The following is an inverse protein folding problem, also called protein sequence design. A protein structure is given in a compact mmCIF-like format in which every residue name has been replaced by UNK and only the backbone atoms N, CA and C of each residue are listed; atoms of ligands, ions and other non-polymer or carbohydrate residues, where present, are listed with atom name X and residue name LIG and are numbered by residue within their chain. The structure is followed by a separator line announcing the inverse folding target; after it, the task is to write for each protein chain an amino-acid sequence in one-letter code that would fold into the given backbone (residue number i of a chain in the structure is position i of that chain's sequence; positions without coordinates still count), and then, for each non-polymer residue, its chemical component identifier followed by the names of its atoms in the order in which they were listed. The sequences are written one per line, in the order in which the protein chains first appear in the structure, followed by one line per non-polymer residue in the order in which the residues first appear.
data_IF_544312755762
#
_entry.id   IF_544312755762
#
_cell.length_a   1.000
_cell.length_b   1.000
_cell.length_c   1.000
_cell.angle_alpha   90.00
_cell.angle_beta   90.00
_cell.angle_gamma   90.00
#
_symmetry.space_group_name_H-M   'P 1'
#
loop_
_entity.id
_entity.type
_entity.pdbx_description
1 polymer ?
#
# COMPACT_ATOMS: atom_id res chain seq x y z
N UNK A 1 -34.66 -12.82 -20.38
CA UNK A 1 -34.49 -11.87 -19.08
C UNK A 1 -33.96 -10.90 -19.00
N UNK A 2 -34.00 -9.83 -19.12
CA UNK A 2 -33.23 -8.64 -18.99
C UNK A 2 -31.78 -8.77 -18.16
N UNK A 3 -31.23 -8.81 -18.71
CA UNK A 3 -29.61 -8.87 -18.35
C UNK A 3 -29.26 -7.82 -16.91
N UNK A 4 -28.67 -7.99 -15.82
CA UNK A 4 -28.42 -7.16 -14.57
C UNK A 4 -27.64 -5.63 -15.52
N UNK A 5 -27.87 -4.87 -14.96
CA UNK A 5 -27.46 -3.23 -15.54
C UNK A 5 -26.84 -2.88 -14.64
N UNK A 6 -24.96 -2.87 -15.43
CA UNK A 6 -24.08 -2.37 -14.73
C UNK A 6 -23.58 -1.10 -15.17
N UNK A 7 -23.58 -0.28 -14.12
CA UNK A 7 -22.54 1.07 -14.35
C UNK A 7 -21.06 0.98 -14.14
N UNK A 8 -20.35 1.70 -14.73
CA UNK A 8 -18.53 1.78 -14.71
C UNK A 8 -18.33 3.38 -14.15
N UNK A 9 -18.00 3.45 -12.86
CA UNK A 9 -17.35 4.42 -12.78
C UNK A 9 -16.07 4.62 -12.64
N UNK A 10 -14.78 5.12 -13.57
CA UNK A 10 -13.59 4.91 -13.58
C UNK A 10 -13.13 6.10 -14.13
N UNK A 11 -11.96 7.09 -13.94
CA UNK A 11 -11.66 8.10 -14.82
C UNK A 11 -10.52 7.42 -15.93
N UNK A 12 -9.69 6.49 -15.33
CA UNK A 12 -8.72 5.89 -16.45
C UNK A 12 -9.48 4.46 -17.47
N UNK A 13 -9.72 5.27 -18.71
CA UNK A 13 -9.93 4.88 -19.61
C UNK A 13 -9.84 3.09 -20.12
N UNK A 14 -8.47 3.03 -20.13
CA UNK A 14 -7.81 1.63 -20.40
C UNK A 14 -8.50 0.26 -19.27
N UNK A 15 -8.60 1.05 -17.89
CA UNK A 15 -9.00 0.27 -16.92
C UNK A 15 -10.87 -0.30 -16.90
N UNK A 16 -11.21 1.09 -17.32
CA UNK A 16 -12.80 1.04 -17.50
C UNK A 16 -12.60 0.04 -18.87
N UNK A 17 -11.77 -0.16 -19.96
CA UNK A 17 -11.91 -1.05 -21.17
C UNK A 17 -12.07 -2.42 -20.47
N UNK A 18 -10.88 -2.82 -19.58
CA UNK A 18 -10.65 -3.52 -19.32
C UNK A 18 -11.56 -4.59 -18.36
N UNK A 19 -11.96 -3.70 -17.66
CA UNK A 19 -13.54 -4.12 -16.84
C UNK A 19 -14.67 -4.35 -17.16
N UNK A 20 -14.83 -3.71 -18.32
CA UNK A 20 -15.67 -3.43 -19.23
C UNK A 20 -15.72 -4.83 -19.90
N UNK A 21 -14.76 -5.65 -20.35
CA UNK A 21 -14.78 -6.74 -20.68
C UNK A 21 -15.00 -8.01 -20.12
N UNK A 22 -13.95 -7.72 -18.90
CA UNK A 22 -14.50 -9.03 -18.20
C UNK A 22 -15.87 -9.11 -17.34
N UNK A 23 -16.41 -7.87 -17.32
CA UNK A 23 -18.37 -8.06 -16.90
C UNK A 23 -18.82 -8.62 -18.49
N UNK A 24 -18.68 -8.13 -19.31
CA UNK A 24 -19.79 -8.85 -20.53
C UNK A 24 -19.39 -10.26 -21.16
N UNK A 25 -18.28 -10.88 -20.38
CA UNK A 25 -17.63 -12.37 -20.83
C UNK A 25 -19.06 -12.96 -19.48
N UNK A 26 -19.75 -12.07 -18.70
CA UNK A 26 -20.89 -13.10 -17.77
C UNK A 26 -22.26 -12.26 -18.36
N UNK A 27 -22.59 -13.59 -19.26
CA UNK A 27 -23.86 -13.38 -20.39
C UNK A 27 -25.04 -12.90 -19.43
N UNK A 28 -24.91 -12.91 -18.21
CA UNK A 28 -26.22 -12.27 -16.98
C UNK A 28 -25.88 -10.50 -17.35
N UNK A 29 -24.64 -10.15 -17.13
CA UNK A 29 -24.48 -8.72 -17.25
C UNK A 29 -24.20 -8.00 -18.32
N UNK A 30 -25.02 -6.88 -17.97
CA UNK A 30 -24.89 -5.68 -19.35
C UNK A 30 -24.68 -4.53 -18.76
N UNK A 31 -23.05 -4.12 -19.01
CA UNK A 31 -22.85 -2.24 -19.08
C UNK A 31 -23.19 -1.25 -20.01
N UNK A 32 -24.57 -0.95 -18.89
CA UNK A 32 -25.33 0.18 -19.66
C UNK A 32 -25.01 1.69 -19.06
N UNK A 33 -23.94 1.49 -19.16
CA UNK A 33 -22.80 3.01 -19.10
C UNK A 33 -21.42 3.19 -18.42
N UNK A 34 -21.02 4.50 -18.79
CA UNK A 34 -19.94 4.76 -17.96
C UNK A 34 -19.60 6.38 -17.47
N UNK A 35 -19.14 6.44 -16.28
CA UNK A 35 -18.90 7.81 -15.53
C UNK A 35 -17.27 8.00 -15.54
N UNK A 36 -16.77 8.95 -15.31
CA UNK A 36 -15.45 9.30 -15.61
C UNK A 36 -14.78 9.97 -14.01
N UNK A 37 -16.41 10.70 -13.80
CA UNK A 37 -15.93 11.57 -12.57
C UNK A 37 -17.37 11.68 -11.53
N UNK A 38 -17.39 12.18 -10.64
CA UNK A 38 -18.89 12.55 -9.75
C UNK A 38 -19.64 12.95 -10.54
N UNK A 39 -19.55 14.53 -11.24
CA UNK A 39 -21.30 14.86 -11.92
C UNK A 39 -21.54 14.21 -12.97
N UNK A 40 -20.71 13.04 -13.65
CA UNK A 40 -21.29 12.27 -14.99
C UNK A 40 -21.45 11.25 -14.15
N UNK A 41 -21.56 10.14 -12.79
CA UNK A 41 -21.18 9.53 -12.27
C UNK A 41 -23.35 9.63 -11.34
N UNK A 42 -23.35 10.80 -10.97
CA UNK A 42 -24.83 11.30 -10.30
C UNK A 42 -25.89 11.60 -11.39
N UNK A 43 -25.31 11.92 -12.81
CA UNK A 43 -26.64 11.83 -13.82
C UNK A 43 -26.33 10.35 -14.39
N UNK A 44 -25.21 9.60 -14.71
CA UNK A 44 -26.08 8.67 -15.17
C UNK A 44 -26.91 7.75 -14.15
N UNK A 45 -26.40 7.44 -12.71
CA UNK A 45 -27.41 6.85 -11.81
C UNK A 45 -28.47 7.40 -12.17
N UNK A 46 -29.39 8.59 -11.96
CA UNK A 46 -30.37 9.20 -12.27
C UNK A 46 -30.99 8.73 -13.52
N UNK A 47 -30.39 7.88 -15.13
CA UNK A 47 -30.72 8.69 -16.01
C UNK A 47 -30.79 6.61 -15.97
N UNK A 48 -30.01 6.45 -15.58
CA UNK A 48 -29.92 4.77 -16.11
C UNK A 48 -30.00 3.82 -15.25
N UNK A 49 -30.14 3.96 -13.96
CA UNK A 49 -31.41 3.31 -12.96
C UNK A 49 -30.33 1.53 -13.00
N UNK A 50 -29.21 1.78 -12.70
CA UNK A 50 -28.10 0.60 -12.82
C UNK A 50 -28.42 -0.36 -11.37
N UNK A 51 -28.56 -1.66 -11.22
CA UNK A 51 -28.31 -2.59 -10.37
C UNK A 51 -27.19 -2.88 -9.80
N UNK A 52 -25.80 -2.05 -10.55
CA UNK A 52 -24.57 -2.81 -10.08
C UNK A 52 -24.27 -1.74 -10.45
N UNK A 53 -23.02 -0.69 -9.50
CA UNK A 53 -22.09 0.09 -9.35
C UNK A 53 -20.92 -0.46 -9.17
N UNK A 54 -20.02 -0.44 -10.65
CA UNK A 54 -18.30 -0.67 -10.28
C UNK A 54 -17.52 0.55 -10.23
N UNK A 55 -17.14 0.84 -9.04
CA UNK A 55 -16.34 2.28 -8.72
C UNK A 55 -15.11 2.44 -8.29
N UNK A 56 -14.27 3.27 -9.23
CA UNK A 56 -13.32 3.57 -8.89
C UNK A 56 -13.23 5.01 -7.57
N UNK A 57 -13.36 5.18 -6.21
CA UNK A 57 -13.42 6.08 -5.49
C UNK A 57 -12.23 7.27 -5.41
N UNK A 58 -11.37 6.68 -6.17
CA UNK A 58 -10.37 8.18 -6.66
C UNK A 58 -10.82 9.19 -7.36
N UNK A 59 -11.42 8.81 -8.55
CA UNK A 59 -12.21 9.90 -9.41
C UNK A 59 -12.57 10.99 -9.13
N UNK A 60 -11.76 11.91 -10.39
CA UNK A 60 -11.78 13.43 -9.91
C UNK A 60 -13.53 14.02 -9.30
N UNK A 61 -13.33 15.06 -8.82
CA UNK A 61 -14.89 15.75 -8.34
C UNK A 61 -15.88 14.75 -7.54
N UNK A 62 -15.63 13.35 -7.12
CA UNK A 62 -16.07 12.91 -6.51
C UNK A 62 -15.28 12.77 -4.78
N UNK A 63 -16.39 12.82 -3.44
CA UNK A 63 -16.00 12.53 -2.52
C UNK A 63 -16.31 11.20 -1.92
N UNK A 64 -15.75 10.47 -1.53
CA UNK A 64 -16.28 8.89 -1.54
C UNK A 64 -17.24 8.45 -0.40
N UNK A 65 -16.84 9.18 0.77
CA UNK A 65 -17.86 8.44 1.75
C UNK A 65 -18.90 9.32 1.95
N UNK A 66 -19.14 10.42 1.49
CA UNK A 66 -20.41 11.76 1.30
C UNK A 66 -21.42 10.87 0.20
N UNK A 67 -20.50 10.47 -0.73
CA UNK A 67 -21.03 10.23 -1.98
C UNK A 67 -21.73 9.06 -1.60
N UNK A 68 -20.83 8.11 -1.30
CA UNK A 68 -21.81 6.66 -1.09
C UNK A 68 -23.28 6.85 -0.27
N UNK A 69 -22.41 7.65 0.90
CA UNK A 69 -23.64 7.56 1.72
C UNK A 69 -25.00 8.25 1.16
N UNK A 70 -24.76 9.69 0.05
CA UNK A 70 -26.04 9.68 -0.75
C UNK A 70 -26.47 8.79 -1.80
N UNK A 71 -25.91 8.07 -2.33
CA UNK A 71 -26.17 7.05 -3.11
C UNK A 71 -26.92 5.92 -2.21
N UNK A 72 -26.09 5.80 -1.65
CA UNK A 72 -27.08 4.47 -0.47
C UNK A 72 -28.14 4.96 0.17
N UNK A 73 -28.40 6.45 0.45
CA UNK A 73 -29.95 6.41 0.91
C UNK A 73 -30.61 6.98 -0.34
N UNK A 74 -29.95 7.37 -1.46
CA UNK A 74 -31.34 7.56 -2.72
C UNK A 74 -31.62 6.31 -3.76
N UNK A 75 -30.46 5.38 -3.63
CA UNK A 75 -30.84 4.30 -3.58
C UNK A 75 -30.61 3.14 -3.22
N UNK A 76 -31.18 2.37 -2.26
CA UNK A 76 -31.22 1.69 -1.15
C UNK A 76 -30.92 0.35 -1.57
N UNK A 77 -31.20 -0.27 -2.87
CA UNK A 77 -31.22 -1.91 -3.48
C UNK A 77 -29.53 -1.86 -4.50
N UNK A 78 -29.30 -0.75 -5.08
CA UNK A 78 -28.22 -0.95 -5.48
C UNK A 78 -26.79 -1.29 -5.20
N UNK A 79 -26.25 -2.36 -5.73
CA UNK A 79 -25.23 -2.90 -5.64
C UNK A 79 -23.82 -1.73 -5.70
N UNK A 80 -23.19 -2.18 -4.92
CA UNK A 80 -22.16 -1.06 -4.95
C UNK A 80 -20.23 -1.87 -4.72
N UNK A 81 -20.00 -2.47 -5.64
CA UNK A 81 -18.23 -2.66 -5.75
C UNK A 81 -17.34 -1.69 -6.02
N UNK A 82 -16.74 -1.51 -5.00
CA UNK A 82 -15.29 -0.31 -5.27
C UNK A 82 -14.33 -1.30 -5.53
N UNK A 83 -13.24 -0.17 -6.65
CA UNK A 83 -12.80 -1.15 -7.25
C UNK A 83 -11.31 0.07 -7.31
N UNK A 84 -10.29 -0.52 -6.83
CA UNK A 84 -9.48 0.64 -6.12
C UNK A 84 -7.90 0.08 -6.62
N UNK A 85 -7.43 0.76 -7.30
CA UNK A 85 -5.92 0.81 -7.71
C UNK A 85 -4.77 0.73 -5.90
N UNK A 86 -5.43 1.08 -4.96
CA UNK A 86 -4.79 1.21 -3.75
C UNK A 86 -5.53 0.58 -2.55
N UNK A 87 -4.58 0.52 -1.56
CA UNK A 87 -4.87 -0.23 -0.27
C UNK A 87 -5.22 0.38 1.18
N UNK A 88 -5.91 1.84 0.96
CA UNK A 88 -5.93 3.07 1.68
C UNK A 88 -6.68 2.45 2.97
N UNK A 89 -6.44 1.48 4.22
CA UNK A 89 -7.50 1.32 5.23
C UNK A 89 -8.28 2.11 5.51
N UNK A 90 -8.03 3.37 6.10
CA UNK A 90 -9.24 4.42 6.40
C UNK A 90 -10.31 4.71 5.50
N UNK A 91 -10.27 4.35 4.19
CA UNK A 91 -11.73 4.63 3.19
C UNK A 91 -12.06 3.24 3.22
N UNK A 92 -10.98 1.87 3.36
CA UNK A 92 -11.94 0.66 3.61
C UNK A 92 -13.28 0.56 4.28
N UNK A 93 -12.78 0.99 5.85
CA UNK A 93 -13.87 0.87 6.97
C UNK A 93 -14.81 1.68 6.46
N UNK A 94 -14.64 3.24 6.41
CA UNK A 94 -15.27 4.04 5.97
C UNK A 94 -16.13 4.27 5.53
N UNK A 95 -16.17 3.54 3.79
CA UNK A 95 -17.11 2.76 2.27
C UNK A 95 -17.71 1.65 3.11
N UNK A 96 -17.14 0.95 3.43
CA UNK A 96 -17.88 -0.36 4.33
C UNK A 96 -19.15 0.04 5.52
N UNK A 97 -18.34 1.19 6.02
CA UNK A 97 -19.81 1.76 6.92
C UNK A 97 -20.69 2.34 6.15
N UNK A 98 -20.41 3.10 4.89
CA UNK A 98 -21.31 3.87 4.54
C UNK A 98 -22.01 2.92 3.44
N UNK A 99 -21.82 1.70 2.92
CA UNK A 99 -23.00 0.77 3.17
C UNK A 99 -22.46 0.35 1.59
N UNK A 100 -21.34 0.30 1.27
CA UNK A 100 -21.16 -0.67 -0.55
C UNK A 100 -20.58 -2.20 0.16
N UNK A 101 -20.94 -3.07 -0.69
CA UNK A 101 -21.49 -4.15 -1.06
C UNK A 101 -19.86 -4.79 -1.03
N UNK A 102 -19.27 -4.26 -1.68
CA UNK A 102 -17.42 -4.64 -1.56
C UNK A 102 -16.80 -4.19 -2.25
N UNK A 103 -15.34 -4.68 -1.84
CA UNK A 103 -14.25 -3.92 -1.98
C UNK A 103 -13.37 -4.79 -2.74
N UNK A 104 -13.09 -4.36 -4.05
CA UNK A 104 -11.74 -5.26 -5.22
C UNK A 104 -10.41 -4.64 -5.45
N UNK A 105 -9.46 -5.11 -5.19
CA UNK A 105 -8.47 -4.22 -5.88
C UNK A 105 -8.19 -4.61 -7.49
N UNK A 106 -7.42 -3.61 -8.04
CA UNK A 106 -7.59 -3.61 -9.48
C UNK A 106 -6.03 -4.47 -9.70
N UNK A 107 -5.36 -4.85 -9.19
CA UNK A 107 -4.03 -5.82 -9.19
C UNK A 107 -4.58 -7.13 -9.16
N UNK A 108 -5.73 -7.69 -8.80
CA UNK A 108 -6.08 -9.27 -8.34
C UNK A 108 -6.42 -9.47 -10.05
N UNK A 109 -5.93 -10.82 -10.01
CA UNK A 109 -6.46 -11.65 -11.20
C UNK A 109 -8.52 -11.18 -11.98
N UNK A 110 -8.42 -10.91 -13.10
CA UNK A 110 -10.23 -10.89 -13.82
C UNK A 110 -11.15 -12.09 -13.07
N UNK A 111 -10.17 -13.35 -12.87
CA UNK A 111 -11.18 -13.98 -12.36
C UNK A 111 -11.61 -14.12 -10.91
N UNK A 112 -10.84 -13.58 -10.12
CA UNK A 112 -11.55 -13.32 -8.80
C UNK A 112 -12.20 -11.64 -8.97
N UNK A 113 -12.07 -10.96 -9.92
CA UNK A 113 -13.28 -9.53 -10.36
C UNK A 113 -14.81 -10.81 -10.68
N UNK A 114 -14.38 -11.63 -11.31
CA UNK A 114 -15.94 -12.12 -11.93
C UNK A 114 -16.22 -13.23 -10.47
N UNK A 115 -15.46 -13.44 -9.75
CA UNK A 115 -16.21 -13.83 -7.88
C UNK A 115 -16.99 -12.93 -7.29
N UNK A 116 -16.16 -12.02 -7.34
CA UNK A 116 -16.62 -10.82 -6.64
C UNK A 116 -17.87 -10.44 -7.10
N UNK A 117 -18.12 -10.25 -8.70
CA UNK A 117 -19.26 -10.25 -9.14
C UNK A 117 -20.27 -10.57 -8.68
N UNK A 118 -20.54 -12.13 -8.51
CA UNK A 118 -20.95 -13.24 -8.56
C UNK A 118 -21.59 -13.40 -6.71
N UNK A 119 -20.54 -13.42 -5.91
CA UNK A 119 -21.02 -12.66 -4.77
C UNK A 119 -21.52 -11.66 -4.17
N UNK A 120 -21.32 -10.43 -5.00
CA UNK A 120 -22.07 -9.31 -4.57
C UNK A 120 -23.82 -9.32 -5.09
N UNK A 121 -23.92 -9.97 -6.19
CA UNK A 121 -24.92 -10.19 -6.74
C UNK A 121 -26.22 -11.00 -5.89
N UNK A 122 -25.01 -12.18 -5.32
CA UNK A 122 -25.90 -13.24 -4.24
C UNK A 122 -26.59 -12.48 -3.28
N UNK A 123 -25.97 -11.10 -3.11
CA UNK A 123 -26.30 -10.28 -1.80
C UNK A 123 -25.25 -10.82 -0.60
N UNK A 124 -23.99 -11.10 -0.89
CA UNK A 124 -23.11 -11.39 -0.09
C UNK A 124 -22.20 -10.54 -0.11
N UNK A 125 -21.32 -9.94 0.91
CA UNK A 125 -20.22 -8.90 1.01
C UNK A 125 -18.97 -9.93 0.31
N UNK A 126 -18.27 -8.65 -0.45
CA UNK A 126 -16.41 -9.42 -0.68
C UNK A 126 -15.85 -8.08 -0.85
N UNK A 127 -15.01 -8.68 -0.32
CA UNK A 127 -13.39 -8.23 0.48
C UNK A 127 -12.10 -9.08 -0.26
N UNK A 128 -11.62 -8.10 -1.02
CA UNK A 128 -10.48 -9.04 -1.39
C UNK A 128 -9.53 -9.22 -0.06
N UNK A 129 -9.10 -10.64 -0.14
CA UNK A 129 -8.16 -11.34 0.68
C UNK A 129 -7.53 -10.56 1.67
N UNK A 130 -6.75 -9.99 1.01
CA UNK A 130 -5.45 -8.79 1.13
C UNK A 130 -5.65 -7.42 2.38
N UNK A 131 -7.03 -7.38 1.99
CA UNK A 131 -7.89 -6.34 2.74
C UNK A 131 -8.04 -6.74 4.13
N UNK A 132 -8.85 -8.19 3.88
CA UNK A 132 -9.32 -8.57 5.10
C UNK A 132 -8.34 -8.76 6.36
N UNK A 133 -6.93 -9.49 6.28
CA UNK A 133 -5.94 -9.41 7.02
C UNK A 133 -5.41 -8.39 7.49
N UNK A 134 -5.63 -7.54 6.86
CA UNK A 134 -5.46 -6.07 7.14
C UNK A 134 -6.47 -5.21 8.38
N UNK A 135 -8.00 -5.56 7.62
CA UNK A 135 -9.08 -5.17 8.92
C UNK A 135 -8.71 -6.00 10.12
N UNK A 136 -8.69 -6.82 10.15
CA UNK A 136 -8.63 -7.75 11.30
C UNK A 136 -7.49 -7.32 11.93
N UNK A 137 -6.37 -6.88 11.91
CA UNK A 137 -5.21 -6.15 12.77
C UNK A 137 -5.74 -4.35 13.34
N UNK A 138 -6.64 -4.26 12.87
CA UNK A 138 -7.18 -2.97 13.48
C UNK A 138 -8.30 -2.96 14.55
N UNK A 139 -7.82 -2.28 15.95
CA UNK A 139 -8.14 -2.30 17.21
C UNK A 139 -9.82 -1.38 17.03
N UNK A 140 -10.51 -1.56 17.82
CA UNK A 140 -11.69 -1.29 17.47
C UNK A 140 -12.16 0.55 18.75
N UNK A 141 -11.06 0.63 19.37
CA UNK A 141 -11.52 1.94 20.18
C UNK A 141 -10.72 3.05 19.91
N UNK A 142 -11.21 3.90 18.99
CA UNK A 142 -11.28 5.13 19.63
C UNK A 142 -11.84 6.35 18.49
N UNK A 143 -13.02 6.98 19.31
CA UNK A 143 -14.06 7.80 18.40
C UNK A 143 -13.40 9.50 18.53
N UNK A 144 -12.60 10.45 17.54
CA UNK A 144 -12.47 11.22 17.31
C UNK A 144 -11.97 11.72 15.60
N UNK A 145 -12.70 12.68 15.10
CA UNK A 145 -13.03 13.77 13.68
C UNK A 145 -11.69 13.07 13.07
N UNK A 146 -11.71 13.05 11.80
CA UNK A 146 -11.47 12.18 10.75
C UNK A 146 -10.06 12.43 10.35
N UNK A 147 -8.79 11.78 11.28
CA UNK A 147 -7.71 11.64 11.07
C UNK A 147 -7.08 12.30 9.53
N UNK A 148 -6.61 13.26 9.39
CA UNK A 148 -5.48 13.27 7.98
C UNK A 148 -4.80 11.85 7.12
N UNK A 149 -5.19 11.48 5.90
CA UNK A 149 -4.88 10.21 5.44
C UNK A 149 -3.67 9.90 5.59
N UNK A 150 -2.89 8.91 5.49
CA UNK A 150 -1.45 9.12 5.21
C UNK A 150 -0.96 9.99 3.88
N UNK A 151 -1.44 9.84 2.92
CA UNK A 151 -1.18 10.80 1.51
C UNK A 151 -2.16 12.15 1.73
N UNK A 152 -3.01 12.52 2.60
CA UNK A 152 -2.86 13.97 3.33
C UNK A 152 -1.92 14.42 3.77
N UNK A 153 -1.10 13.43 4.86
CA UNK A 153 -0.24 13.87 5.38
C UNK A 153 1.23 13.82 4.38
N UNK A 154 0.99 12.96 3.69
CA UNK A 154 2.39 13.20 3.08
C UNK A 154 2.11 14.28 1.54
N UNK A 155 1.14 15.00 1.27
CA UNK A 155 0.81 16.34 0.64
C UNK A 155 1.15 17.38 1.42
N UNK A 156 0.71 17.34 2.32
CA UNK A 156 0.95 18.56 3.73
C UNK A 156 2.46 18.19 4.09
N UNK A 157 2.64 17.47 3.74
CA UNK A 157 4.63 17.59 4.79
C UNK A 157 5.56 17.58 3.54
N UNK A 158 5.27 17.65 2.23
CA UNK A 158 5.60 18.25 1.29
C UNK A 158 5.31 19.96 0.71
N UNK A 159 3.93 20.24 0.90
CA UNK A 159 3.40 21.28 0.93
C UNK A 159 4.67 22.37 2.18
N UNK A 160 4.92 21.94 3.24
CA UNK A 160 5.10 22.70 4.63
C UNK A 160 7.14 22.87 3.88
N UNK A 161 7.54 22.06 3.18
CA UNK A 161 8.70 21.64 2.56
C UNK A 161 8.90 22.71 1.49
N UNK A 162 7.98 23.21 1.15
CA UNK A 162 7.77 24.25 -0.04
C UNK A 162 7.62 23.95 -1.34
N UNK A 163 7.44 22.25 -1.81
CA UNK A 163 7.42 21.94 -3.13
C UNK A 163 6.41 22.09 -4.02
N UNK A 164 6.37 22.51 -5.38
CA UNK A 164 5.18 22.83 -6.24
C UNK A 164 4.46 21.63 -6.56
N UNK A 165 3.12 22.12 -6.58
CA UNK A 165 2.45 21.06 -7.45
C UNK A 165 3.00 19.87 -8.35
N UNK A 166 3.78 20.44 -8.99
CA UNK A 166 4.33 19.80 -10.31
C UNK A 166 5.49 18.54 -9.16
N UNK A 167 6.59 19.47 -8.16
CA UNK A 167 6.95 18.72 -8.18
C UNK A 167 6.78 17.14 -7.07
N UNK A 168 5.47 18.06 -6.43
CA UNK A 168 4.99 16.93 -5.37
C UNK A 168 4.08 15.64 -5.91
N UNK A 169 3.58 16.07 -7.15
CA UNK A 169 2.69 15.18 -8.12
C UNK A 169 3.90 13.85 -8.71
N UNK A 170 5.32 14.32 -9.14
CA UNK A 170 6.26 13.84 -9.18
C UNK A 170 6.64 12.77 -8.49
N UNK A 171 6.84 13.16 -6.72
CA UNK A 171 7.50 12.64 -5.53
C UNK A 171 6.58 11.47 -5.43
N UNK A 172 5.09 11.78 -5.37
CA UNK A 172 3.78 11.09 -5.33
C UNK A 172 3.58 10.06 -6.11
N UNK A 173 4.08 10.37 -7.85
CA UNK A 173 3.75 9.77 -8.79
C UNK A 173 2.49 9.64 -9.55
N UNK A 174 1.84 11.19 -9.21
CA UNK A 174 0.45 11.43 -9.41
C UNK A 174 0.53 12.91 -10.52
N UNK A 175 -0.51 13.36 -11.13
CA UNK A 175 -0.76 13.95 -11.93
C UNK A 175 -0.91 15.23 -11.41
N UNK A 176 -0.59 16.49 -11.83
CA UNK A 176 -0.57 17.40 -11.54
C UNK A 176 -2.12 18.19 -10.78
N UNK A 177 -2.80 17.67 -11.66
CA UNK A 177 -4.22 17.58 -11.98
C UNK A 177 -4.74 16.87 -10.44
N UNK A 178 -4.37 15.33 -10.11
CA UNK A 178 -4.72 14.68 -9.18
C UNK A 178 -4.30 15.63 -7.82
N UNK A 179 -2.87 15.95 -7.88
CA UNK A 179 -2.50 16.98 -6.55
C UNK A 179 -3.41 17.92 -6.60
N UNK A 180 -4.17 18.96 -7.49
CA UNK A 180 -4.54 20.08 -7.22
C UNK A 180 -5.91 19.43 -6.37
N UNK A 181 -7.04 18.49 -7.03
CA UNK A 181 -7.91 17.48 -6.28
C UNK A 181 -7.72 17.44 -5.25
N UNK A 182 -6.23 16.68 -4.45
CA UNK A 182 -6.32 16.19 -3.90
C UNK A 182 -5.74 17.75 -2.38
N UNK A 183 -5.59 18.69 -3.18
CA UNK A 183 -5.10 19.78 -2.06
C UNK A 183 -6.23 20.33 -2.15
N UNK A 184 -7.44 20.57 -3.31
CA UNK A 184 -8.63 21.26 -2.54
C UNK A 184 -9.56 20.56 -1.53
N UNK A 185 -9.51 19.33 -1.58
CA UNK A 185 -10.14 18.75 -0.46
C UNK A 185 -9.49 18.78 1.22
N UNK A 186 -8.27 18.54 0.77
CA UNK A 186 -7.13 18.77 2.20
C UNK A 186 -7.58 19.97 2.70
N UNK A 187 -7.56 21.13 2.04
CA UNK A 187 -7.72 22.81 2.79
C UNK A 187 -9.17 22.32 3.12
N UNK A 188 -10.33 21.95 2.00
CA UNK A 188 -11.62 22.21 2.89
C UNK A 188 -11.84 21.33 3.89
N UNK A 189 -11.15 20.46 4.30
CA UNK A 189 -10.89 19.35 5.20
C UNK A 189 -10.12 20.16 6.42
N UNK A 190 -9.02 21.12 6.41
CA UNK A 190 -8.61 21.81 6.93
C UNK A 190 -9.13 22.80 7.38
N UNK A 191 -10.28 23.42 7.05
CA UNK A 191 -10.99 24.89 7.01
C UNK A 191 -10.37 25.75 6.51
N UNK A 192 -9.29 25.83 5.55
CA UNK A 192 -8.43 26.45 5.23
C UNK A 192 -8.69 26.77 3.58
N UNK A 193 -8.63 28.26 3.29
CA UNK A 193 -8.16 28.70 1.95
C UNK A 193 -7.77 29.25 0.59
N UNK A 194 -5.98 29.03 1.47
CA UNK A 194 -4.99 29.47 0.70
C UNK A 194 -3.79 28.12 1.40
N UNK A 195 -3.03 28.08 0.29
CA UNK A 195 -2.04 26.94 0.54
C UNK A 195 -0.69 28.00 1.99
N UNK A 196 -0.86 28.80 2.10
CA UNK A 196 0.07 29.79 3.24
C UNK A 196 -1.06 29.55 4.47
N UNK A 197 -2.62 29.59 4.38
CA UNK A 197 -2.98 28.98 5.67
C UNK A 197 -2.75 27.66 6.36
N UNK A 198 -3.19 26.75 5.51
CA UNK A 198 -2.81 25.33 5.34
C UNK A 198 -0.96 25.03 6.17
N UNK A 199 -0.08 25.64 5.77
CA UNK A 199 1.42 25.63 6.03
C UNK A 199 0.98 26.10 7.49
N UNK A 200 0.35 27.27 7.75
CA UNK A 200 0.67 27.58 9.15
C UNK A 200 0.05 26.81 9.86
N UNK A 201 -1.26 26.20 9.91
CA UNK A 201 -2.07 25.34 11.03
C UNK A 201 -1.17 24.37 11.11
N UNK A 202 -0.58 23.98 10.24
CA UNK A 202 0.79 22.63 10.20
C UNK A 202 1.97 22.90 11.21
N UNK A 203 2.66 24.08 11.25
CA UNK A 203 3.57 24.97 11.66
C UNK A 203 3.21 25.19 13.32
N UNK A 204 1.61 25.41 13.55
CA UNK A 204 1.19 26.37 14.86
C UNK A 204 0.48 24.81 15.88
N UNK A 205 0.22 23.51 14.75
CA UNK A 205 -0.19 22.22 15.03
C UNK A 205 0.77 21.48 14.91
N UNK A 206 1.48 20.84 15.20
CA UNK A 206 2.75 19.97 14.43
C UNK A 206 2.61 18.67 14.78
N UNK A 207 0.96 18.71 16.08
CA UNK A 207 0.16 17.36 16.53
C UNK A 207 -0.95 16.34 15.27
N UNK A 208 -0.98 17.83 14.52
CA UNK A 208 -1.56 16.91 13.18
C UNK A 208 -1.09 16.44 12.45
N UNK A 209 0.19 16.08 12.18
CA UNK A 209 1.14 15.70 10.94
C UNK A 209 1.71 13.65 12.65
N UNK A 210 1.58 14.54 13.90
CA UNK A 210 1.54 12.87 14.66
C UNK A 210 0.17 12.26 14.72
N UNK A 211 0.43 11.13 15.10
CA UNK A 211 -0.69 9.93 15.24
C UNK A 211 -0.99 10.32 16.29
N UNK A 212 -2.40 10.20 16.42
CA UNK A 212 -3.25 10.76 17.64
C UNK A 212 -3.10 9.18 18.40
N UNK A 213 -2.12 9.19 19.67
CA UNK A 213 -1.46 7.94 20.30
C UNK A 213 -0.63 8.13 21.27
N UNK A 214 0.05 9.20 21.27
CA UNK A 214 1.39 9.12 22.20
C UNK A 214 0.75 10.69 23.14
N UNK A 215 0.21 10.06 24.45
CA UNK A 215 0.16 10.92 25.66
C UNK A 215 2.10 10.94 25.87
N UNK A 216 2.21 12.57 26.19
CA UNK A 216 3.59 12.47 26.81
C UNK A 216 3.90 11.77 27.66
N UNK A 217 5.14 10.56 27.69
CA UNK A 217 5.88 10.27 28.80
C UNK A 217 6.64 10.99 28.70
N UNK A 218 7.71 12.02 29.55
CA UNK A 218 8.70 12.73 29.82
C UNK A 218 10.05 12.22 29.28
N UNK A 219 10.83 12.64 29.06
CA UNK A 219 12.46 12.50 28.78
C UNK A 219 12.70 12.31 29.82
N UNK A 220 13.69 11.44 30.01
CA UNK A 220 14.65 11.23 31.02
C UNK A 220 16.06 11.35 30.04
N UNK A 221 16.75 12.83 29.51
CA UNK A 221 17.81 12.94 28.81
C UNK A 221 18.88 11.79 29.39
N UNK A 222 19.54 10.98 28.68
CA UNK A 222 20.60 10.14 28.66
C UNK A 222 21.69 10.44 27.74
N UNK A 223 22.48 10.75 27.70
CA UNK A 223 23.90 11.30 26.89
C UNK A 223 24.89 9.68 27.16
N UNK A 224 24.63 8.79 25.59
CA UNK A 224 25.89 8.14 24.89
C UNK A 224 26.06 7.08 25.53
N UNK A 225 26.13 5.70 24.79
CA UNK A 225 27.38 5.74 24.10
C UNK A 225 27.19 4.98 22.74
N UNK A 226 28.51 5.08 21.85
CA UNK A 226 28.75 4.20 20.48
C UNK A 226 28.24 3.50 20.16
N UNK A 227 26.87 3.35 19.65
CA UNK A 227 26.12 1.99 19.21
C UNK A 227 27.16 1.55 17.41
N UNK A 228 26.69 0.31 17.97
CA UNK A 228 27.28 -0.29 16.45
C UNK A 228 26.61 -0.66 15.40
N UNK A 229 27.18 -0.09 14.36
CA UNK A 229 26.46 0.20 12.73
C UNK A 229 25.97 -1.40 12.45
N UNK A 230 25.00 -1.32 12.15
CA UNK A 230 24.11 -2.32 11.70
C UNK A 230 24.37 -2.35 9.82
N UNK A 231 25.55 -3.34 9.96
CA UNK A 231 24.90 -3.52 8.07
C UNK A 231 24.36 -4.40 7.13
N UNK A 232 23.53 -4.34 6.44
CA UNK A 232 22.64 -5.42 5.96
C UNK A 232 23.01 -5.06 4.38
N UNK A 233 22.99 -5.65 3.52
CA UNK A 233 22.90 -6.40 2.19
C UNK A 233 21.69 -6.82 1.33
N UNK A 234 20.94 -5.88 0.61
CA UNK A 234 19.99 -6.40 -0.21
C UNK A 234 20.48 -6.51 -1.99
N UNK A 235 19.91 -7.63 -2.16
CA UNK A 235 20.15 -8.63 -3.06
C UNK A 235 18.74 -8.71 -3.93
N UNK A 236 18.51 -7.73 -4.78
CA UNK A 236 17.40 -7.63 -6.18
C UNK A 236 17.28 -7.45 -7.24
N UNK A 237 17.15 -8.12 -8.26
CA UNK A 237 17.41 -7.37 -9.50
C UNK A 237 16.85 -6.06 -9.83
N UNK A 238 15.31 -6.11 -8.98
CA UNK A 238 14.50 -4.43 -9.18
C UNK A 238 15.27 -3.38 -8.46
N UNK A 239 15.32 -2.52 -9.24
CA UNK A 239 16.27 -1.39 -8.40
C UNK A 239 15.17 -0.08 -7.84
N UNK A 240 14.18 -0.48 -8.18
CA UNK A 240 12.88 0.41 -7.33
C UNK A 240 12.49 -0.31 -5.94
N UNK A 241 12.93 -1.62 -6.26
CA UNK A 241 12.42 -2.81 -4.89
C UNK A 241 13.54 -2.27 -3.62
N UNK A 242 15.12 -2.34 -4.65
CA UNK A 242 16.29 -1.85 -3.45
C UNK A 242 16.33 -1.08 -2.70
N UNK A 243 15.52 0.33 -3.80
CA UNK A 243 15.20 1.43 -3.43
C UNK A 243 14.22 1.82 -1.88
N UNK A 244 13.13 1.36 -2.46
CA UNK A 244 12.38 0.82 -1.30
C UNK A 244 12.72 0.34 -0.01
N UNK A 245 13.14 -0.38 0.06
CA UNK A 245 13.74 -1.17 0.90
C UNK A 245 14.73 -0.56 2.32
N UNK A 246 15.73 0.04 1.09
CA UNK A 246 16.66 0.86 1.61
C UNK A 246 16.34 1.93 2.10
N UNK A 247 15.12 2.67 1.85
CA UNK A 247 14.34 4.13 2.87
C UNK A 247 14.08 3.36 3.84
N UNK A 248 13.04 2.14 3.61
CA UNK A 248 12.58 1.76 5.02
C UNK A 248 13.40 1.72 5.75
N UNK A 249 14.19 0.67 5.74
CA UNK A 249 15.36 0.32 6.81
C UNK A 249 16.01 1.67 7.43
N UNK A 250 16.11 2.53 5.85
CA UNK A 250 16.84 3.68 6.59
C UNK A 250 16.11 4.86 7.47
N UNK A 251 15.02 4.68 7.53
CA UNK A 251 13.49 5.25 8.36
C UNK A 251 13.92 4.44 9.90
N UNK A 252 14.03 2.87 9.97
CA UNK A 252 13.85 2.35 11.55
C UNK A 252 14.97 2.29 11.73
N UNK A 253 15.88 2.23 11.06
CA UNK A 253 17.32 2.23 11.76
C UNK A 253 18.40 3.37 10.86
N UNK A 254 18.46 4.35 11.34
CA UNK A 254 19.10 5.72 10.64
C UNK A 254 20.60 5.26 10.25
N UNK A 255 21.17 4.39 11.28
CA UNK A 255 22.29 4.61 11.18
C UNK A 255 23.14 3.08 11.02
N UNK A 256 22.23 2.09 9.92
CA UNK A 256 22.25 0.94 9.35
C UNK A 256 22.95 1.67 8.19
N UNK A 257 24.21 0.89 7.69
CA UNK A 257 24.39 0.78 6.41
C UNK A 257 24.00 0.05 5.39
N UNK A 258 23.54 -0.23 4.25
CA UNK A 258 22.78 -0.59 3.49
C UNK A 258 24.01 -0.62 1.88
N UNK A 259 23.69 -1.77 1.90
CA UNK A 259 24.43 -2.01 0.24
C UNK A 259 23.78 -2.86 -0.32
N UNK A 260 23.93 -2.78 -1.78
CA UNK A 260 22.80 -3.44 -2.72
C UNK A 260 23.74 -4.37 -3.93
N UNK A 261 23.02 -5.47 -4.17
CA UNK A 261 23.56 -6.45 -5.17
C UNK A 261 22.73 -6.47 -6.19
N UNK A 262 22.83 -6.44 -7.23
CA UNK A 262 21.30 -7.01 -8.48
C UNK A 262 21.53 -8.03 -9.31
N UNK A 263 22.65 -8.96 -8.65
CA UNK A 263 22.91 -10.05 -9.08
C UNK A 263 23.79 -10.72 -8.44
N UNK A 264 24.05 -12.49 -8.33
CA UNK A 264 24.40 -13.23 -7.42
C UNK A 264 26.21 -12.95 -7.07
N UNK A 265 26.80 -12.56 -8.55
CA UNK A 265 28.35 -12.05 -8.29
C UNK A 265 28.92 -10.62 -7.55
N UNK A 266 27.63 -10.05 -7.51
CA UNK A 266 27.58 -8.91 -6.69
C UNK A 266 27.65 -8.77 -5.46
N UNK A 267 26.51 -10.03 -4.87
CA UNK A 267 26.36 -10.66 -3.43
C UNK A 267 27.34 -11.00 -3.42
N UNK A 268 28.24 -12.08 -3.15
CA UNK A 268 29.38 -12.93 -3.19
C UNK A 268 30.17 -11.84 -3.42
N UNK A 269 30.93 -10.62 -4.11
CA UNK A 269 32.00 -10.03 -4.17
C UNK A 269 31.87 -9.54 -2.72
N UNK A 270 30.72 -8.69 -2.31
CA UNK A 270 30.16 -8.01 -0.88
C UNK A 270 30.38 -9.10 0.10
N UNK A 271 29.75 -10.46 0.28
CA UNK A 271 30.49 -11.40 1.26
C UNK A 271 31.72 -11.27 1.27
N UNK A 272 32.73 -11.56 0.12
CA UNK A 272 34.23 -11.83 0.74
C UNK A 272 34.75 -10.39 0.93
N UNK A 273 34.43 -9.51 0.73
CA UNK A 273 34.62 -8.03 0.89
C UNK A 273 34.42 -7.77 2.55
N UNK A 274 34.08 -8.12 2.95
CA UNK A 274 33.78 -7.13 4.40
C UNK A 274 32.83 -7.99 5.35
N UNK A 275 32.13 -7.81 6.89
CA UNK A 275 31.50 -8.41 7.25
C UNK A 275 30.23 -7.84 7.24
N UNK A 276 29.11 -8.86 7.00
CA UNK A 276 27.38 -8.36 7.05
C UNK A 276 26.94 -8.73 8.02
N UNK A 277 25.45 -8.45 8.68
CA UNK A 277 24.94 -8.60 9.57
C UNK A 277 24.05 -9.56 9.27
N UNK A 278 23.27 -8.70 8.07
CA UNK A 278 21.66 -8.96 7.25
C UNK A 278 22.18 -9.17 6.06
N UNK A 279 21.77 -10.28 5.18
CA UNK A 279 21.27 -10.02 3.79
C UNK A 279 19.84 -10.34 3.55
N UNK A 280 19.66 -9.84 2.72
CA UNK A 280 17.84 -10.09 2.05
C UNK A 280 17.89 -10.29 0.77
N UNK A 281 18.13 -11.39 0.49
CA UNK A 281 18.22 -11.95 -0.49
C UNK A 281 16.86 -12.38 -1.82
N UNK A 282 16.66 -11.86 -2.85
CA UNK A 282 15.53 -12.19 -3.53
C UNK A 282 15.20 -13.40 -4.20
N UNK A 283 14.43 -14.73 -4.09
CA UNK A 283 14.62 -15.73 -4.92
C UNK A 283 14.51 -15.58 -6.19
N UNK A 284 14.15 -14.59 -6.78
CA UNK A 284 14.14 -14.14 -8.28
C UNK A 284 14.96 -13.51 -8.99
N UNK A 285 16.20 -13.69 -9.21
CA UNK A 285 17.49 -12.31 -9.41
C UNK A 285 17.50 -13.06 -11.13
N UNK A 286 16.51 -11.98 -11.82
CA UNK A 286 16.10 -12.39 -13.27
C UNK A 286 16.35 -14.34 -14.24
N UNK A 287 17.23 -14.31 -14.47
CA UNK A 287 17.51 -15.88 -14.78
C UNK A 287 18.16 -16.86 -13.61
N UNK A 288 18.51 -16.11 -12.71
CA UNK A 288 19.39 -16.74 -12.12
C UNK A 288 17.98 -17.08 -10.26
N UNK A 289 18.66 -17.99 -9.75
CA UNK A 289 18.07 -18.79 -8.62
C UNK A 289 18.41 -17.77 -7.50
N UNK A 290 17.94 -17.45 -6.82
CA UNK A 290 18.50 -16.56 -5.19
C UNK A 290 18.40 -17.25 -4.21
N UNK A 291 18.06 -18.76 -4.22
CA UNK A 291 18.50 -19.72 -3.26
C UNK A 291 20.11 -20.15 -3.58
N UNK A 292 20.75 -20.38 -5.01
CA UNK A 292 21.90 -20.72 -4.85
C UNK A 292 22.88 -19.30 -4.94
N UNK A 293 22.23 -18.10 -4.84
CA UNK A 293 22.89 -17.05 -3.90
C UNK A 293 23.26 -16.99 -3.14
N UNK A 294 22.05 -17.37 -2.28
CA UNK A 294 21.90 -17.82 -0.48
C UNK A 294 22.89 -18.69 -0.02
N UNK A 295 23.18 -19.80 -0.54
CA UNK A 295 24.17 -20.66 -0.57
C UNK A 295 25.65 -20.23 -0.49
N UNK A 296 25.77 -19.72 -1.77
CA UNK A 296 27.36 -18.95 -1.98
C UNK A 296 27.58 -17.85 -0.95
N UNK A 297 26.45 -16.76 -0.40
CA UNK A 297 26.93 -16.12 0.23
C UNK A 297 26.89 -16.73 1.34
N UNK A 298 26.26 -17.93 2.24
CA UNK A 298 26.94 -18.59 3.33
C UNK A 298 28.24 -19.23 3.68
N UNK A 299 28.45 -19.46 2.60
CA UNK A 299 29.81 -20.15 2.39
C UNK A 299 31.19 -19.27 2.64
N UNK A 300 30.46 -18.13 2.03
CA UNK A 300 31.85 -16.51 2.70
C UNK A 300 31.44 -15.84 3.73
N UNK A 301 30.21 -15.99 4.27
CA UNK A 301 29.87 -15.17 5.14
C UNK A 301 29.03 -16.40 5.93
N UNK A 302 29.37 -16.86 7.05
CA UNK A 302 28.47 -18.18 7.34
C UNK A 302 28.06 -17.27 8.81
N UNK A 303 28.19 -16.49 9.55
CA UNK A 303 27.83 -15.47 10.50
C UNK A 303 27.14 -14.89 10.46
N UNK A 304 26.40 -14.53 9.24
CA UNK A 304 25.47 -13.59 8.37
C UNK A 304 24.20 -14.52 8.59
N UNK A 305 23.17 -13.48 9.03
CA UNK A 305 21.73 -13.96 8.78
C UNK A 305 20.70 -13.76 7.25
N UNK A 306 20.90 -14.59 6.84
CA UNK A 306 20.04 -14.91 5.61
C UNK A 306 18.38 -15.58 5.25
N UNK A 307 17.92 -13.71 5.22
CA UNK A 307 16.94 -14.08 4.99
C UNK A 307 16.05 -13.98 3.27
N UNK A 308 15.17 -15.32 2.58
CA UNK A 308 15.20 -15.22 1.58
C UNK A 308 13.47 -14.41 1.39
N UNK A 309 13.73 -13.50 -0.02
CA UNK A 309 12.58 -12.87 0.14
C UNK A 309 11.74 -13.32 -1.71
N UNK A 310 10.65 -13.39 -1.57
CA UNK A 310 9.97 -13.73 -2.89
C UNK A 310 9.11 -13.40 -3.24
N UNK A 311 8.48 -12.53 -4.40
CA UNK A 311 7.17 -11.99 -4.88
C UNK A 311 6.04 -13.43 -5.03
N UNK A 312 6.96 -14.11 -5.08
CA UNK A 312 6.11 -15.56 -5.34
C UNK A 312 6.64 -16.73 -4.12
N UNK A 313 6.01 -16.60 -3.36
CA UNK A 313 5.84 -17.70 -2.31
C UNK A 313 5.37 -19.28 -2.08
N UNK A 314 6.54 -19.84 -3.00
CA UNK A 314 5.64 -21.24 -2.97
C UNK A 314 6.48 -22.24 -2.30
N UNK A 315 5.61 -23.02 -2.09
CA UNK A 315 6.02 -24.23 -1.05
C UNK A 315 7.22 -25.05 -0.84
N UNK A 316 7.72 -25.03 -1.99
CA UNK A 316 9.09 -25.78 -2.92
C UNK A 316 10.40 -24.93 -2.67
N UNK A 317 10.00 -23.20 -2.91
CA UNK A 317 11.55 -22.17 -2.61
C UNK A 317 11.03 -22.55 -0.84
N UNK A 318 10.13 -22.49 -0.28
CA UNK A 318 10.21 -22.34 1.58
C UNK A 318 10.55 -23.43 1.64
N UNK A 319 11.28 -24.73 1.45
CA UNK A 319 11.43 -25.76 1.93
C UNK A 319 12.46 -25.70 1.53
N UNK A 320 13.10 -25.72 0.22
CA UNK A 320 14.30 -25.35 -0.37
C UNK A 320 15.24 -24.26 0.67
N UNK A 321 14.76 -23.24 1.04
CA UNK A 321 15.20 -22.18 1.87
C UNK A 321 16.09 -22.14 3.45
N UNK A 322 14.72 -23.05 3.38
CA UNK A 322 15.08 -24.00 5.14
C UNK A 322 16.47 -24.76 5.10
N UNK A 323 16.31 -25.74 4.20
CA UNK A 323 17.19 -26.72 3.84
C UNK A 323 18.75 -26.34 3.47
N UNK A 324 19.25 -24.53 2.92
CA UNK A 324 19.77 -24.75 2.82
C UNK A 324 20.45 -23.57 4.32
N UNK A 325 19.59 -23.46 5.07
CA UNK A 325 20.73 -23.06 6.27
C UNK A 325 20.10 -21.24 6.18
N UNK A 326 18.95 -20.67 5.43
CA UNK A 326 17.99 -19.48 5.85
C UNK A 326 17.41 -19.66 6.61
N UNK A 327 17.63 -18.13 7.64
CA UNK A 327 17.10 -17.51 8.78
C UNK A 327 15.48 -17.88 8.49
N UNK A 328 15.29 -17.27 7.20
CA UNK A 328 13.39 -17.02 7.50
C UNK A 328 13.44 -16.86 5.72
N UNK A 329 12.10 -17.48 5.02
CA UNK A 329 11.82 -17.10 4.30
C UNK A 329 10.44 -16.09 3.75
N UNK A 330 10.63 -14.98 3.28
CA UNK A 330 9.53 -14.06 3.61
C UNK A 330 8.57 -13.88 2.35
N UNK A 331 7.51 -13.42 2.19
CA UNK A 331 6.74 -12.93 1.22
C UNK A 331 6.95 -11.44 1.07
N UNK A 332 7.17 -10.70 -0.03
CA UNK A 332 8.19 -9.72 -0.24
C UNK A 332 6.26 -8.84 -0.29
N UNK A 333 5.35 -9.03 -0.16
CA UNK A 333 4.13 -8.32 -0.21
C UNK A 333 3.78 -8.69 1.64
N UNK A 334 4.49 -9.44 2.33
CA UNK A 334 4.44 -8.76 4.00
C UNK A 334 5.95 -8.51 4.71
N UNK A 335 7.06 -8.35 3.75
CA UNK A 335 8.03 -7.22 4.15
C UNK A 335 7.90 -6.08 4.26
N UNK A 336 6.88 -5.81 5.35
CA UNK A 336 6.46 -4.53 5.55
C UNK A 336 7.17 -3.64 6.48
N UNK A 337 7.60 -2.37 7.02
CA UNK A 337 8.03 -1.48 7.78
C UNK A 337 8.11 -2.42 9.32
N UNK A 338 7.02 -2.91 9.73
CA UNK A 338 7.17 -3.23 11.12
C UNK A 338 7.83 -4.82 11.16
N UNK A 339 7.30 -5.62 10.57
CA UNK A 339 8.53 -7.06 10.02
C UNK A 339 9.83 -6.51 9.73
N UNK A 340 10.43 -5.55 8.68
CA UNK A 340 11.62 -5.25 8.78
C UNK A 340 12.18 -4.85 10.21
N UNK A 341 11.27 -3.91 10.69
CA UNK A 341 11.80 -3.52 12.27
C UNK A 341 12.16 -4.73 13.45
N UNK A 342 11.30 -5.59 13.29
CA UNK A 342 11.32 -6.92 13.67
C UNK A 342 12.45 -7.79 13.29
N UNK A 343 12.67 -8.15 12.39
CA UNK A 343 13.61 -8.35 11.70
C UNK A 343 15.18 -7.64 11.96
N UNK A 344 15.53 -6.56 12.10
CA UNK A 344 16.55 -5.95 12.66
C UNK A 344 16.74 -5.80 14.16
N UNK A 345 15.67 -5.62 14.61
CA UNK A 345 15.56 -5.98 16.16
C UNK A 345 16.08 -7.29 16.76
N UNK A 346 15.54 -8.14 16.05
CA UNK A 346 16.14 -9.81 16.25
C UNK A 346 18.06 -9.60 15.81
N UNK A 347 18.49 -9.24 14.64
CA UNK A 347 19.58 -8.96 14.20
C UNK A 347 20.60 -8.49 15.26
N UNK A 348 19.99 -7.35 15.45
CA UNK A 348 20.54 -6.38 16.68
C UNK A 348 20.98 -7.19 18.22
N UNK A 349 19.71 -7.89 18.82
CA UNK A 349 19.61 -8.64 19.72
C UNK A 349 20.57 -9.91 20.10
N UNK A 350 20.86 -10.74 18.36
CA UNK A 350 21.23 -11.85 18.61
C UNK A 350 22.99 -11.16 17.97
N UNK A 351 23.39 -10.61 17.67
CA UNK A 351 24.68 -10.03 17.62
C UNK A 351 24.94 -9.37 19.33
N UNK A 352 24.00 -8.98 20.17
CA UNK A 352 24.20 -8.95 21.52
C UNK A 352 25.02 -9.89 22.27
N UNK A 353 24.20 -11.22 22.18
CA UNK A 353 24.27 -12.71 22.56
C UNK A 353 25.66 -13.19 22.20
N UNK A 354 25.82 -12.65 20.70
CA UNK A 354 27.20 -13.86 20.59
C UNK A 354 28.48 -13.22 21.03
N UNK A 355 28.76 -12.37 21.76
CA UNK A 355 29.83 -11.38 22.39
C UNK A 355 29.70 -11.94 23.77
#
# INVERSE_FOLDING_TARGET
MSGIRVLLADDHAIVRSGIRNAVEELDELEVVGEAKDGPTLFTSLQTLHPDLLLIDVTMPEFDPIPAIRQIRHDYPELKILVISAYDDDIYVQGLLKAGVNGYHLKDQPLQDLRLALQRVLNGEKWISSSIVDRLVNLDPTTPTSPPLTSRQRDILHLLQKGNSNQSIALQLNLSVKTIENHLTRLYRLLGVQSRLEAVNIIRDNPDILAISGQVAAEMPVHQTPLTKRLSVVLVDDNPRYRQQLQRTIGKIYPSANIYEADNIQSAVDLAKSGSFHLFLIDVLLGDQNGIQCALQVKAFAPQSRIILISAYPDKEFRRQSLDIGASAFIDKKVLDSATLNHILEDVVQSNLQAQ
#
